data_IF_416684358611
#
_entry.id   IF_416684358611
#
_cell.length_a   1.000
_cell.length_b   1.000
_cell.length_c   1.000
_cell.angle_alpha   90.00
_cell.angle_beta   90.00
_cell.angle_gamma   90.00
#
_symmetry.space_group_name_H-M   'P 1'
#
loop_
_entity.id
_entity.type
_entity.pdbx_description
1 polymer ?
#
# COMPACT_ATOMS: atom_id res chain seq x y z
N UNK A 1 19.49 -0.06 -61.91
CA UNK A 1 19.57 0.90 -60.56
C UNK A 1 18.42 0.60 -59.65
N UNK A 2 17.10 1.63 -60.58
CA UNK A 2 15.64 1.40 -59.98
C UNK A 2 15.56 0.50 -59.20
N UNK A 3 15.39 -0.70 -59.53
CA UNK A 3 15.31 -1.85 -58.83
C UNK A 3 15.41 -2.05 -57.44
N UNK A 4 16.92 -1.98 -57.48
CA UNK A 4 17.99 -2.14 -56.44
C UNK A 4 17.74 -0.68 -55.32
N UNK A 5 17.25 0.06 -55.82
CA UNK A 5 16.98 1.22 -54.76
C UNK A 5 15.87 0.87 -54.28
N UNK A 6 14.72 0.71 -55.01
CA UNK A 6 13.05 -0.29 -54.35
C UNK A 6 13.25 -1.65 -53.47
N UNK A 7 14.47 -2.32 -53.46
CA UNK A 7 14.61 -3.88 -52.92
C UNK A 7 15.16 -2.97 -51.40
N UNK A 8 16.18 -2.17 -51.36
CA UNK A 8 16.70 -1.32 -50.22
C UNK A 8 15.54 -0.74 -49.38
N UNK A 9 14.73 0.38 -50.25
CA UNK A 9 13.48 1.30 -49.69
C UNK A 9 12.31 0.18 -48.84
N UNK A 10 12.13 -0.90 -49.27
CA UNK A 10 11.39 -2.36 -48.79
C UNK A 10 12.28 -3.21 -47.92
N UNK A 11 13.34 -3.10 -47.52
CA UNK A 11 13.97 -4.03 -46.52
C UNK A 11 13.74 -3.06 -45.25
N UNK A 12 14.37 -1.65 -45.38
CA UNK A 12 14.20 -0.27 -44.39
C UNK A 12 12.60 -0.16 -44.21
N UNK A 13 11.66 -0.26 -45.08
CA UNK A 13 10.71 -0.40 -44.71
C UNK A 13 10.32 -1.70 -43.36
N UNK A 14 10.44 -2.94 -43.92
CA UNK A 14 9.83 -3.89 -43.36
C UNK A 14 11.06 -4.00 -42.00
N UNK A 15 12.10 -3.15 -42.25
CA UNK A 15 13.07 -3.11 -40.81
C UNK A 15 12.18 -1.73 -39.69
N UNK A 16 11.26 -0.71 -39.73
CA UNK A 16 10.70 -0.21 -39.57
C UNK A 16 9.43 -0.97 -39.04
N UNK A 17 8.80 -1.48 -39.98
CA UNK A 17 7.63 -2.20 -39.37
C UNK A 17 7.58 -2.88 -38.54
N UNK A 18 8.56 -3.69 -38.04
CA UNK A 18 9.23 -4.60 -37.34
C UNK A 18 9.09 -4.26 -36.05
N UNK A 19 10.24 -2.89 -35.76
CA UNK A 19 10.53 -2.25 -34.89
C UNK A 19 9.58 -1.19 -34.22
N UNK A 20 8.31 -1.35 -35.08
CA UNK A 20 7.66 -0.47 -34.85
C UNK A 20 6.98 -1.67 -33.78
N UNK A 21 6.21 -2.72 -34.03
CA UNK A 21 5.63 -3.65 -34.38
C UNK A 21 5.86 -4.37 -32.66
N UNK A 22 7.59 -4.32 -32.64
CA UNK A 22 8.23 -4.57 -31.33
C UNK A 22 7.74 -3.48 -30.10
N UNK A 23 8.44 -2.31 -30.49
CA UNK A 23 7.60 -1.24 -29.47
C UNK A 23 6.26 -1.29 -28.92
N UNK A 24 5.47 -1.50 -29.81
CA UNK A 24 3.69 -1.34 -29.56
C UNK A 24 3.63 -2.91 -28.52
N UNK A 25 4.34 -3.87 -28.96
CA UNK A 25 3.80 -5.49 -28.15
C UNK A 25 4.30 -5.23 -26.76
N UNK A 26 4.80 -4.23 -25.88
CA UNK A 26 5.20 -4.38 -24.76
C UNK A 26 4.24 -3.23 -23.98
N UNK A 27 3.35 -3.17 -24.43
CA UNK A 27 2.24 -3.18 -23.64
C UNK A 27 2.05 -4.24 -22.70
N UNK A 28 2.02 -4.29 -21.58
CA UNK A 28 2.15 -5.04 -20.50
C UNK A 28 0.86 -5.75 -20.24
N UNK A 29 0.38 -6.58 -20.77
CA UNK A 29 -1.45 -7.46 -20.38
C UNK A 29 -0.96 -7.60 -19.33
N UNK A 30 -1.02 -7.07 -17.85
CA UNK A 30 -1.61 -7.63 -16.96
C UNK A 30 -2.79 -8.71 -17.22
N UNK A 31 -2.44 -9.42 -17.02
CA UNK A 31 -3.59 -10.38 -16.35
C UNK A 31 -4.64 -9.63 -15.14
N UNK A 32 -5.36 -8.27 -15.45
CA UNK A 32 -6.28 -8.04 -14.12
C UNK A 32 -6.83 -9.25 -14.41
N UNK A 33 -6.77 -10.77 -13.74
CA UNK A 33 -7.41 -11.39 -12.87
C UNK A 33 -8.80 -10.47 -11.88
N UNK A 34 -9.78 -10.50 -12.36
CA UNK A 34 -11.10 -10.02 -11.90
C UNK A 34 -10.87 -11.29 -10.91
N UNK A 35 -9.71 -10.97 -9.79
CA UNK A 35 -9.92 -11.71 -8.25
C UNK A 35 -11.18 -10.83 -7.81
N UNK A 36 -12.67 -11.32 -7.37
CA UNK A 36 -13.55 -10.30 -7.05
C UNK A 36 -12.65 -9.94 -5.67
N UNK A 37 -13.78 -9.03 -4.78
CA UNK A 37 -12.98 -8.41 -3.37
C UNK A 37 -12.04 -8.84 -3.44
N UNK A 38 -10.79 -8.72 -3.16
CA UNK A 38 -9.56 -9.48 -2.64
C UNK A 38 -9.97 -9.16 -0.98
N UNK A 39 -10.31 -10.64 -0.52
CA UNK A 39 -10.45 -10.22 1.20
C UNK A 39 -9.98 -9.35 1.72
N UNK A 40 -10.12 -8.31 2.08
CA UNK A 40 -9.59 -6.98 3.11
C UNK A 40 -8.75 -7.69 4.10
N UNK A 41 -7.47 -7.38 4.30
CA UNK A 41 -6.60 -8.09 5.29
C UNK A 41 -7.44 -7.92 6.63
N UNK A 42 -7.42 -8.99 7.15
CA UNK A 42 -8.16 -9.03 8.95
C UNK A 42 -7.75 -8.63 9.44
N UNK A 43 -7.56 -7.13 9.84
CA UNK A 43 -7.19 -6.17 10.59
C UNK A 43 -8.53 -5.38 11.22
N UNK A 44 -8.04 -5.31 12.64
CA UNK A 44 -8.73 -4.50 13.79
C UNK A 44 -8.11 -3.83 14.15
N UNK A 45 -8.85 -2.20 14.21
CA UNK A 45 -8.14 -1.84 15.23
C UNK A 45 -8.94 -1.27 16.14
N UNK A 46 -7.96 -1.21 17.63
CA UNK A 46 -8.14 -0.53 18.52
C UNK A 46 -8.23 0.73 19.59
N UNK A 47 -8.78 0.93 19.64
CA UNK A 47 -9.16 2.22 19.96
C UNK A 47 -9.81 2.29 21.51
N UNK A 48 -9.55 3.17 22.33
CA UNK A 48 -9.88 3.45 24.34
C UNK A 48 -10.05 5.00 23.91
N UNK A 49 -11.07 5.03 24.64
CA UNK A 49 -11.96 6.65 25.42
C UNK A 49 -11.66 6.75 26.44
N UNK A 50 -11.86 8.61 26.50
CA UNK A 50 -11.93 8.74 28.15
C UNK A 50 -11.09 8.36 29.26
N UNK A 51 -9.89 8.01 28.86
CA UNK A 51 -8.49 7.59 29.53
C UNK A 51 -7.87 9.37 29.95
N UNK A 52 -6.80 9.00 30.20
CA UNK A 52 -6.16 8.33 31.06
C UNK A 52 -7.08 7.33 32.28
N UNK A 53 -6.92 6.30 32.82
CA UNK A 53 -7.55 6.04 34.27
C UNK A 53 -7.01 5.17 35.01
N UNK A 54 -6.99 4.59 36.24
CA UNK A 54 -6.39 3.47 36.71
C UNK A 54 -6.07 2.37 36.24
N UNK A 55 -7.38 1.81 35.21
CA UNK A 55 -6.93 0.88 34.24
C UNK A 55 -5.81 0.95 33.29
N UNK A 56 -6.00 2.09 32.66
CA UNK A 56 -4.60 2.11 31.79
C UNK A 56 -3.60 1.61 31.84
N UNK A 57 -2.45 1.64 32.67
CA UNK A 57 -1.53 0.80 32.93
C UNK A 57 -1.93 -1.02 32.68
N UNK A 58 -3.02 -1.13 32.99
CA UNK A 58 -2.96 -2.52 32.63
C UNK A 58 -3.76 -3.11 31.30
N UNK A 59 -4.13 -2.25 31.20
CA UNK A 59 -4.10 -2.17 29.34
C UNK A 59 -2.70 -2.09 28.65
N UNK A 60 -2.51 -1.77 28.87
CA UNK A 60 -0.70 -0.56 28.25
C UNK A 60 -0.12 -2.79 28.24
N UNK A 61 0.33 -2.55 29.51
CA UNK A 61 0.80 -4.33 29.60
C UNK A 61 0.23 -5.42 28.82
N UNK A 62 -1.03 -5.32 29.13
CA UNK A 62 -1.82 -6.56 27.83
C UNK A 62 -1.50 -5.90 26.37
N UNK A 63 -0.93 -5.10 26.21
CA UNK A 63 -1.35 -4.68 24.96
C UNK A 63 0.60 -4.84 24.44
N UNK A 64 0.82 -4.79 25.27
CA UNK A 64 2.99 -4.79 25.23
C UNK A 64 2.82 -6.74 25.20
N UNK A 65 1.99 -7.49 26.38
CA UNK A 65 2.26 -8.56 26.01
C UNK A 65 1.95 -9.42 24.71
N UNK A 66 0.84 -8.73 24.22
CA UNK A 66 0.24 -9.44 22.56
C UNK A 66 1.17 -8.49 21.38
N UNK A 67 2.47 -7.55 21.35
CA UNK A 67 2.79 -7.66 20.84
C UNK A 67 2.13 -6.23 19.76
N UNK A 68 0.96 -5.74 20.30
CA UNK A 68 -0.43 -4.81 19.98
C UNK A 68 -0.30 -3.28 20.17
N UNK A 69 -0.65 -2.82 19.25
CA UNK A 69 -0.57 -1.28 19.55
C UNK A 69 -2.41 -0.87 19.24
N UNK A 70 -2.50 0.30 19.91
CA UNK A 70 -3.99 0.88 20.24
C UNK A 70 -4.05 2.24 19.58
N UNK A 71 -5.28 3.35 19.70
CA UNK A 71 -5.21 4.27 20.01
C UNK A 71 -5.89 4.68 20.99
N UNK A 72 -5.43 5.98 21.42
CA UNK A 72 -6.24 6.50 23.15
C UNK A 72 -6.43 8.08 22.68
N UNK A 73 -7.63 8.15 23.02
CA UNK A 73 -8.15 9.28 22.83
C UNK A 73 -8.42 9.70 24.21
N UNK A 74 -7.82 10.89 24.51
CA UNK A 74 -7.34 11.28 26.47
C UNK A 74 -8.39 12.30 26.50
N UNK A 75 -9.28 12.54 27.75
CA UNK A 75 -9.43 13.73 28.11
C UNK A 75 -8.55 14.51 28.86
N UNK A 76 -8.29 15.90 28.60
CA UNK A 76 -7.69 16.87 29.12
C UNK A 76 -7.75 16.58 30.39
N UNK A 77 -8.76 16.54 31.49
CA UNK A 77 -9.30 16.86 32.96
C UNK A 77 -8.62 15.18 33.32
N UNK A 78 -8.94 13.98 32.49
CA UNK A 78 -8.45 12.90 33.39
C UNK A 78 -6.91 12.66 33.67
N UNK A 79 -6.17 13.72 32.70
CA UNK A 79 -4.53 13.78 32.94
C UNK A 79 -4.54 14.59 34.55
N UNK A 80 -4.72 13.97 35.46
CA UNK A 80 -4.12 14.50 36.45
C UNK A 80 -2.78 14.41 36.98
N UNK A 81 -1.99 14.93 38.12
CA UNK A 81 -0.71 14.61 38.65
C UNK A 81 -0.45 13.17 38.86
N UNK A 82 -1.14 12.35 39.30
CA UNK A 82 -1.05 10.90 39.78
C UNK A 82 -0.96 10.27 38.28
N UNK A 83 -1.72 10.61 37.32
CA UNK A 83 -1.87 9.70 35.91
C UNK A 83 -1.17 10.65 34.57
N UNK A 84 -0.10 11.78 35.48
CA UNK A 84 0.70 12.17 34.02
C UNK A 84 1.68 11.38 33.42
N UNK A 85 2.07 10.95 34.35
CA UNK A 85 3.23 9.52 33.71
C UNK A 85 2.82 8.19 32.98
N UNK A 86 1.51 8.60 32.72
CA UNK A 86 0.46 7.26 31.89
C UNK A 86 0.82 8.00 30.49
N UNK A 87 0.99 9.01 30.38
CA UNK A 87 1.18 9.58 28.95
C UNK A 87 2.15 10.38 28.39
N UNK A 88 3.47 10.11 29.09
CA UNK A 88 4.77 10.72 28.78
C UNK A 88 5.49 9.42 28.31
#
# INVERSE_FOLDING_TARGET
MKRLLYAVGVVVLLTLIVWQWKENSSTKVENVAVTGPQPAEKVAYVTFDDGPSEITPDILDTLKKYDAKATFFLIGEEITKEREEIVK
#
